data_IF_259025127943
#
_entry.id   IF_259025127943
#
_cell.length_a   1.000
_cell.length_b   1.000
_cell.length_c   1.000
_cell.angle_alpha   90.00
_cell.angle_beta   90.00
_cell.angle_gamma   90.00
#
_symmetry.space_group_name_H-M   'P 1'
#
loop_
_entity.id
_entity.type
_entity.pdbx_description
1 polymer ?
#
# COMPACT_ATOMS: atom_id res chain seq x y z
N UNK A 1 7.03 9.32 -10.56
CA UNK A 1 8.59 9.37 -9.43
C UNK A 1 8.84 7.93 -9.51
N UNK A 2 8.54 6.86 -8.71
CA UNK A 2 9.28 5.50 -8.48
C UNK A 2 9.75 4.71 -10.06
N UNK A 3 8.57 4.54 -10.86
CA UNK A 3 8.73 3.77 -12.53
C UNK A 3 9.88 4.73 -12.80
N UNK A 4 10.37 5.99 -12.89
CA UNK A 4 10.98 6.38 -13.46
C UNK A 4 12.64 6.24 -12.83
N UNK A 5 12.93 6.03 -11.14
CA UNK A 5 13.58 5.75 -10.06
C UNK A 5 13.76 4.31 -10.70
N UNK A 6 12.63 3.59 -10.77
CA UNK A 6 13.43 2.06 -10.88
C UNK A 6 13.84 1.49 -12.10
N UNK A 7 13.29 2.87 -13.18
CA UNK A 7 13.79 2.74 -14.77
C UNK A 7 15.12 2.89 -14.46
N UNK A 8 15.92 3.73 -14.02
CA UNK A 8 17.12 4.30 -14.29
C UNK A 8 17.86 3.50 -13.51
N UNK A 9 17.40 3.11 -12.08
CA UNK A 9 18.47 2.21 -11.19
C UNK A 9 18.58 0.61 -12.15
N UNK A 10 17.20 0.53 -12.60
CA UNK A 10 17.90 -0.79 -13.45
C UNK A 10 18.64 -0.77 -14.54
N UNK A 11 18.34 0.38 -15.62
CA UNK A 11 19.21 0.02 -16.76
C UNK A 11 20.63 0.46 -16.60
N UNK A 12 20.99 1.78 -15.13
CA UNK A 12 22.40 2.17 -15.25
C UNK A 12 23.08 1.41 -14.03
N UNK A 13 22.30 1.25 -13.33
CA UNK A 13 23.11 0.35 -11.93
C UNK A 13 22.93 -1.01 -12.13
N UNK A 14 21.81 -1.10 -12.53
CA UNK A 14 21.47 -2.95 -11.94
C UNK A 14 21.82 -3.91 -13.46
N UNK A 15 21.16 -3.63 -14.29
CA UNK A 15 21.81 -3.92 -15.74
C UNK A 15 23.22 -4.02 -15.86
N UNK A 16 23.87 -3.52 -15.70
CA UNK A 16 25.22 -3.32 -16.20
C UNK A 16 26.46 -4.12 -15.33
N UNK A 17 25.57 -4.64 -14.61
CA UNK A 17 26.40 -5.52 -12.89
C UNK A 17 25.90 -7.02 -13.40
N UNK A 18 24.79 -7.31 -14.42
CA UNK A 18 24.87 -8.56 -14.45
C UNK A 18 25.23 -9.22 -15.58
N UNK A 19 25.93 -8.37 -16.87
CA UNK A 19 26.81 -8.75 -18.05
C UNK A 19 26.10 -9.49 -19.29
N UNK A 20 25.90 -9.97 -19.92
CA UNK A 20 25.53 -10.59 -20.80
C UNK A 20 24.73 -12.00 -20.75
N UNK A 21 23.57 -11.86 -20.82
CA UNK A 21 22.85 -13.93 -20.29
C UNK A 21 23.41 -14.48 -20.83
N UNK A 22 24.01 -15.62 -20.62
CA UNK A 22 24.47 -16.88 -21.52
C UNK A 22 24.19 -17.86 -20.70
N UNK A 23 22.43 -18.05 -20.28
CA UNK A 23 22.34 -19.44 -19.92
C UNK A 23 21.34 -20.05 -21.19
N UNK A 24 20.89 -20.93 -20.93
CA UNK A 24 19.91 -21.88 -21.64
C UNK A 24 18.45 -22.16 -21.09
N UNK A 25 17.64 -20.97 -20.89
CA UNK A 25 16.48 -20.69 -20.70
C UNK A 25 16.03 -19.86 -21.83
N UNK A 26 15.78 -20.74 -22.74
CA UNK A 26 14.91 -19.97 -24.03
C UNK A 26 13.56 -19.19 -23.27
N UNK A 27 13.65 -17.89 -23.48
CA UNK A 27 12.61 -16.85 -23.45
C UNK A 27 11.01 -17.87 -23.30
N UNK A 28 10.61 -17.85 -22.01
CA UNK A 28 9.00 -18.35 -21.99
C UNK A 28 8.76 -17.54 -22.75
N UNK A 29 8.13 -17.62 -23.17
CA UNK A 29 7.05 -17.11 -24.34
C UNK A 29 5.93 -16.96 -23.32
N UNK A 30 5.97 -15.21 -22.99
CA UNK A 30 4.70 -15.00 -22.64
C UNK A 30 3.25 -15.53 -23.42
N UNK A 31 2.58 -16.49 -23.22
CA UNK A 31 1.07 -16.66 -24.08
C UNK A 31 0.41 -15.47 -24.37
N UNK A 32 0.41 -15.11 -25.62
CA UNK A 32 -0.88 -14.75 -25.86
C UNK A 32 -1.78 -14.79 -25.85
N UNK A 33 -2.96 -13.95 -25.20
CA UNK A 33 -4.39 -14.31 -24.70
C UNK A 33 -5.01 -15.03 -25.53
N UNK A 34 -5.79 -15.82 -25.43
CA UNK A 34 -6.45 -16.62 -26.39
C UNK A 34 -7.45 -15.52 -26.45
N UNK A 35 -8.61 -15.82 -27.63
CA UNK A 35 -9.88 -15.24 -28.12
C UNK A 35 -10.92 -15.33 -26.97
N UNK A 36 -10.76 -16.33 -25.71
CA UNK A 36 -11.53 -16.22 -24.82
C UNK A 36 -11.45 -14.92 -23.74
N UNK A 37 -10.54 -15.05 -23.37
CA UNK A 37 -9.18 -13.87 -22.74
C UNK A 37 -9.58 -12.74 -23.03
N UNK A 38 -9.17 -12.62 -24.36
CA UNK A 38 -9.47 -11.19 -25.31
C UNK A 38 -10.94 -10.86 -25.30
N UNK A 39 -11.82 -11.65 -25.11
CA UNK A 39 -13.60 -11.57 -24.94
C UNK A 39 -13.80 -11.02 -23.66
N UNK A 40 -13.40 -11.57 -22.90
CA UNK A 40 -13.56 -11.46 -21.62
C UNK A 40 -12.86 -9.93 -20.94
N UNK A 41 -11.84 -9.67 -21.20
CA UNK A 41 -10.90 -8.04 -21.45
C UNK A 41 -11.79 -7.17 -21.51
N UNK A 42 -12.65 -7.39 -23.13
CA UNK A 42 -13.14 -6.59 -23.82
C UNK A 42 -14.76 -5.92 -22.43
N UNK A 43 -15.20 -7.16 -22.32
CA UNK A 43 -16.63 -6.94 -21.49
C UNK A 43 -16.69 -6.50 -19.94
N UNK A 44 -15.26 -7.27 -19.46
CA UNK A 44 -14.55 -6.52 -18.29
C UNK A 44 -14.45 -4.83 -18.17
N UNK A 45 -13.90 -4.25 -19.55
CA UNK A 45 -13.99 -2.94 -19.90
C UNK A 45 -15.23 -2.45 -19.78
N UNK A 46 -16.16 -2.49 -20.58
CA UNK A 46 -17.22 -2.46 -21.10
C UNK A 46 -18.07 -2.20 -19.24
N UNK A 47 -17.92 -3.29 -18.50
CA UNK A 47 -18.58 -3.14 -16.94
C UNK A 47 -17.83 -2.72 -16.36
N UNK A 48 -17.12 -1.95 -16.45
CA UNK A 48 -16.04 -0.80 -15.30
C UNK A 48 -16.50 0.22 -16.06
N UNK A 49 -16.56 0.68 -17.33
CA UNK A 49 -17.01 1.78 -18.23
C UNK A 49 -18.27 2.25 -17.89
N UNK A 50 -19.65 1.07 -17.79
CA UNK A 50 -21.23 1.13 -17.05
C UNK A 50 -21.09 1.47 -15.39
N UNK A 51 -20.44 0.58 -15.00
CA UNK A 51 -20.17 1.04 -13.40
C UNK A 51 -19.68 2.35 -13.23
N UNK A 52 -18.36 2.86 -13.54
CA UNK A 52 -17.82 4.29 -13.27
C UNK A 52 -19.33 5.26 -13.85
N UNK A 53 -20.12 4.91 -15.15
CA UNK A 53 -20.87 6.30 -15.61
C UNK A 53 -21.96 6.24 -14.68
N UNK A 54 -22.55 4.88 -13.93
CA UNK A 54 -23.15 5.00 -13.33
C UNK A 54 -23.41 6.04 -11.98
N UNK A 55 -21.75 5.54 -11.20
CA UNK A 55 -21.31 6.48 -10.33
C UNK A 55 -21.55 8.39 -10.47
N UNK A 56 -20.80 8.60 -11.71
CA UNK A 56 -20.88 9.63 -11.98
C UNK A 56 -22.12 9.99 -12.61
N UNK A 57 -23.03 9.49 -12.38
CA UNK A 57 -24.43 9.67 -12.58
C UNK A 57 -25.33 10.47 -10.89
N UNK A 58 -24.06 9.34 -10.38
CA UNK A 58 -25.30 9.79 -8.86
C UNK A 58 -24.47 10.81 -7.89
N UNK A 59 -23.15 11.11 -8.30
CA UNK A 59 -22.32 12.07 -7.44
C UNK A 59 -22.27 13.27 -8.34
N UNK A 60 -22.02 13.47 -9.38
CA UNK A 60 -21.76 14.89 -10.43
C UNK A 60 -23.31 15.30 -10.47
N UNK A 61 -24.79 15.30 -10.65
CA UNK A 61 -25.57 16.19 -10.45
C UNK A 61 -25.32 16.71 -9.20
N UNK A 62 -26.08 18.16 -9.44
CA UNK A 62 -26.58 18.82 -7.88
C UNK A 62 -26.88 18.01 -6.71
N UNK A 63 -28.12 17.67 -7.41
CA UNK A 63 -29.25 17.04 -6.15
C UNK A 63 -28.55 15.10 -6.20
N UNK A 64 -27.18 15.14 -6.35
CA UNK A 64 -26.79 13.07 -6.58
C UNK A 64 -26.83 12.62 -5.42
N UNK A 65 -27.25 11.34 -5.37
CA UNK A 65 -28.19 10.57 -4.05
C UNK A 65 -26.81 10.32 -3.11
N UNK A 66 -25.46 10.19 -4.17
CA UNK A 66 -23.89 10.07 -2.98
C UNK A 66 -23.45 11.36 -3.02
N UNK A 67 -24.10 12.70 -3.23
CA UNK A 67 -23.43 13.12 -2.49
C UNK A 67 -24.28 14.03 -0.59
N UNK A 68 -23.14 15.05 -0.36
CA UNK A 68 -23.72 15.27 1.19
C UNK A 68 -25.35 15.57 1.42
N UNK A 69 -25.86 14.73 1.78
CA UNK A 69 -27.77 15.56 1.72
C UNK A 69 -28.34 16.59 2.41
N UNK A 70 -27.45 17.61 3.08
CA UNK A 70 -27.31 18.90 3.57
C UNK A 70 -26.66 19.61 2.65
N UNK A 71 -26.07 19.46 2.48
CA UNK A 71 -25.15 20.64 2.11
C UNK A 71 -24.43 20.70 0.49
N UNK A 72 -25.01 19.42 -0.33
CA UNK A 72 -25.23 18.85 -1.46
C UNK A 72 -23.07 18.94 -2.05
N UNK A 73 -22.45 18.93 -1.31
CA UNK A 73 -21.14 18.88 -1.63
C UNK A 73 -20.55 16.98 -1.98
N UNK A 74 -19.50 17.26 -2.50
CA UNK A 74 -19.20 15.77 -2.73
C UNK A 74 -18.09 15.69 -1.54
N UNK A 75 -17.24 16.61 -1.11
CA UNK A 75 -16.32 16.15 0.43
C UNK A 75 -17.12 17.29 1.34
N UNK A 76 -17.15 17.30 2.46
CA UNK A 76 -17.81 15.64 2.71
C UNK A 76 -19.16 14.50 2.13
N UNK A 77 -19.19 13.47 1.62
CA UNK A 77 -20.25 13.53 1.23
C UNK A 77 -20.51 11.69 1.74
N UNK A 78 -21.49 10.93 1.45
CA UNK A 78 -21.68 9.19 1.37
C UNK A 78 -20.82 8.49 0.47
N UNK A 79 -20.56 9.55 -1.07
CA UNK A 79 -19.67 8.46 -2.02
C UNK A 79 -18.13 8.72 -1.53
N UNK A 80 -18.03 9.72 -0.82
CA UNK A 80 -16.32 9.17 -0.13
C UNK A 80 -16.06 8.43 1.09
N UNK A 81 -17.12 8.70 2.49
CA UNK A 81 -17.19 7.78 3.50
C UNK A 81 -17.09 6.64 2.38
N UNK A 82 -18.00 5.92 2.11
CA UNK A 82 -18.11 5.12 0.90
C UNK A 82 -17.27 4.41 0.19
N UNK A 83 -15.76 4.85 -0.14
CA UNK A 83 -15.15 4.99 -1.43
C UNK A 83 -14.66 3.07 -1.47
N UNK A 84 -14.58 2.90 -0.25
CA UNK A 84 -13.46 1.72 -0.14
C UNK A 84 -14.53 0.35 -0.59
N UNK A 85 -15.67 0.31 -0.08
CA UNK A 85 -17.01 -0.48 -0.75
C UNK A 85 -17.10 -0.59 -2.20
N UNK A 86 -17.19 0.87 -2.68
CA UNK A 86 -17.67 1.33 -3.86
C UNK A 86 -16.39 0.31 -5.14
N UNK A 87 -14.64 0.79 -4.37
CA UNK A 87 -13.41 0.35 -5.01
C UNK A 87 -13.85 -1.27 -5.34
N UNK A 88 -14.62 -1.88 -4.19
CA UNK A 88 -14.68 -3.58 -3.76
C UNK A 88 -15.64 -3.74 -5.22
N UNK A 89 -16.80 -2.83 -5.29
CA UNK A 89 -17.38 -3.75 -6.28
C UNK A 89 -17.22 -3.20 -7.36
N UNK A 90 -16.68 -1.80 -8.00
CA UNK A 90 -15.39 -1.86 -8.77
C UNK A 90 -14.28 -2.75 -9.40
N UNK A 91 -14.36 -3.85 -8.53
CA UNK A 91 -12.90 -4.82 -9.02
C UNK A 91 -13.96 -6.00 -8.94
N UNK A 92 -15.21 -6.03 -8.03
CA UNK A 92 -16.08 -7.30 -8.11
C UNK A 92 -16.52 -7.57 -9.60
N UNK A 93 -17.01 -6.41 -9.75
CA UNK A 93 -18.33 -6.61 -11.16
C UNK A 93 -17.30 -6.58 -12.03
N UNK A 94 -15.90 -6.33 -12.53
CA UNK A 94 -15.05 -6.48 -14.16
C UNK A 94 -15.01 -7.88 -13.80
N UNK A 95 -14.38 -8.31 -12.69
CA UNK A 95 -13.55 -9.76 -12.47
C UNK A 95 -14.60 -10.85 -12.49
N UNK A 96 -15.95 -10.88 -12.59
CA UNK A 96 -17.17 -11.71 -12.36
C UNK A 96 -17.29 -11.51 -13.65
N UNK A 97 -17.74 -10.51 -14.84
CA UNK A 97 -18.33 -10.19 -16.24
C UNK A 97 -17.06 -10.48 -17.14
N UNK A 98 -15.84 -10.66 -16.76
CA UNK A 98 -14.22 -11.35 -17.16
C UNK A 98 -14.69 -12.66 -17.49
N UNK A 99 -14.78 -13.30 -15.91
CA UNK A 99 -14.89 -14.88 -15.80
C UNK A 99 -16.05 -15.64 -16.51
N UNK A 100 -16.53 -14.70 -16.20
CA UNK A 100 -18.37 -15.37 -17.25
C UNK A 100 -18.15 -15.11 -18.51
N UNK A 101 -17.23 -14.21 -19.17
CA UNK A 101 -17.24 -14.04 -21.03
C UNK A 101 -16.04 -14.77 -20.85
N UNK A 102 -14.89 -15.04 -20.67
CA UNK A 102 -13.89 -16.18 -20.70
C UNK A 102 -13.79 -17.45 -20.43
N UNK A 103 -15.25 -17.67 -19.62
CA UNK A 103 -15.56 -19.34 -19.43
C UNK A 103 -15.43 -19.87 -18.27
N UNK A 104 -14.49 -18.88 -17.77
CA UNK A 104 -13.49 -19.72 -16.50
C UNK A 104 -14.70 -19.19 -15.16
N UNK A 105 -15.86 -18.51 -15.06
CA UNK A 105 -16.77 -18.59 -14.23
C UNK A 105 -18.61 -19.44 -14.87
N UNK A 106 -18.77 -20.22 -14.51
CA UNK A 106 -19.84 -21.05 -15.35
C UNK A 106 -21.22 -20.75 -14.06
N UNK A 107 -20.60 -20.47 -12.80
CA UNK A 107 -22.14 -20.98 -12.33
C UNK A 107 -22.01 -19.49 -10.74
N UNK A 108 -22.74 -18.99 -9.80
CA UNK A 108 -22.76 -18.73 -8.69
C UNK A 108 -22.01 -19.42 -7.67
N UNK A 109 -21.89 -20.76 -7.77
CA UNK A 109 -21.07 -21.36 -6.75
C UNK A 109 -19.54 -21.11 -7.24
N UNK A 110 -18.82 -20.78 -8.56
CA UNK A 110 -17.67 -20.35 -8.88
C UNK A 110 -17.21 -19.16 -7.98
N UNK A 111 -18.35 -18.03 -7.87
CA UNK A 111 -18.13 -17.08 -7.49
C UNK A 111 -17.98 -17.21 -5.85
N UNK A 112 -18.54 -17.70 -5.28
CA UNK A 112 -18.76 -17.91 -3.44
C UNK A 112 -17.25 -18.43 -3.41
N UNK A 113 -16.82 -20.14 -4.26
CA UNK A 113 -15.53 -20.37 -4.29
C UNK A 113 -14.76 -19.43 -4.29
N UNK A 114 -14.82 -18.38 -5.15
CA UNK A 114 -13.76 -17.49 -5.32
C UNK A 114 -13.26 -16.42 -3.99
N UNK A 115 -14.52 -16.36 -3.76
CA UNK A 115 -15.01 -15.37 -2.01
C UNK A 115 -14.51 -15.96 -1.12
N UNK A 116 -14.41 -17.60 -1.24
CA UNK A 116 -14.48 -18.34 -0.23
C UNK A 116 -12.69 -18.63 0.14
N UNK A 117 -12.19 -18.71 -0.85
CA UNK A 117 -10.71 -18.52 -1.24
C UNK A 117 -10.19 -17.64 -0.87
N UNK A 118 -10.45 -16.02 -1.62
CA UNK A 118 -10.26 -15.10 -0.94
C UNK A 118 -10.25 -14.72 0.90
N UNK A 119 -11.34 -15.40 1.44
CA UNK A 119 -11.26 -15.16 2.50
C UNK A 119 -10.26 -16.06 4.13
N UNK A 120 -10.05 -17.32 2.90
CA UNK A 120 -9.38 -18.32 3.63
C UNK A 120 -7.60 -17.43 3.62
N UNK A 121 -7.16 -16.91 3.19
CA UNK A 121 -5.99 -15.56 2.90
C UNK A 121 -6.09 -15.00 3.57
N UNK A 122 -7.50 -14.28 4.18
CA UNK A 122 -7.60 -13.68 5.49
C UNK A 122 -7.08 -14.18 7.12
N UNK A 123 -7.08 -15.72 6.83
CA UNK A 123 -7.17 -16.36 8.39
C UNK A 123 -6.25 -15.35 9.22
N UNK A 124 -5.02 -15.42 9.00
CA UNK A 124 -4.04 -14.97 9.46
C UNK A 124 -3.90 -13.76 9.80
N UNK A 125 -4.62 -12.16 9.12
CA UNK A 125 -5.12 -11.21 9.11
C UNK A 125 -6.07 -10.74 10.54
N UNK A 126 -6.95 -11.91 10.06
CA UNK A 126 -8.01 -11.77 11.64
C UNK A 126 -7.59 -12.36 12.38
N UNK A 127 -6.87 -13.04 12.95
CA UNK A 127 -6.20 -13.47 13.88
C UNK A 127 -5.44 -12.35 14.95
N UNK A 128 -4.42 -11.60 13.82
CA UNK A 128 -3.55 -10.91 14.54
C UNK A 128 -4.39 -9.50 14.67
N UNK A 129 -5.35 -9.21 14.15
CA UNK A 129 -6.52 -8.00 13.86
C UNK A 129 -7.10 -8.11 15.40
N UNK A 130 -7.39 -9.25 15.63
CA UNK A 130 -8.03 -9.69 16.87
C UNK A 130 -6.94 -9.02 18.55
N UNK A 131 -6.08 -9.43 18.12
CA UNK A 131 -5.32 -9.39 19.29
C UNK A 131 -4.55 -7.86 18.98
N UNK A 132 -4.45 -7.17 17.88
CA UNK A 132 -4.12 -5.94 17.87
C UNK A 132 -5.44 -4.83 18.37
N UNK A 133 -6.38 -5.14 18.02
CA UNK A 133 -7.65 -4.74 18.57
C UNK A 133 -7.89 -4.54 20.36
N UNK A 134 -7.53 -5.75 20.51
CA UNK A 134 -7.45 -6.21 21.99
C UNK A 134 -6.22 -5.13 22.97
N UNK A 135 -5.34 -5.25 22.35
CA UNK A 135 -3.75 -4.51 22.81
C UNK A 135 -4.56 -2.91 22.42
N UNK A 136 -5.15 -2.20 21.30
CA UNK A 136 -5.20 -1.36 21.04
C UNK A 136 -6.73 -0.56 22.67
N UNK A 137 -7.37 -1.71 22.79
CA UNK A 137 -8.62 -1.49 23.91
C UNK A 137 -8.09 -1.57 25.08
N UNK A 138 -7.05 -2.26 25.45
CA UNK A 138 -6.77 -2.09 26.76
C UNK A 138 -5.36 -0.81 27.07
N UNK A 139 -4.48 -0.46 26.03
CA UNK A 139 -3.55 0.74 25.64
C UNK A 139 -4.48 1.62 26.17
N UNK A 140 -5.85 2.04 25.22
CA UNK A 140 -6.72 3.28 25.92
C UNK A 140 -6.89 3.01 27.16
N UNK A 141 -7.46 2.07 27.59
CA UNK A 141 -7.83 1.91 28.79
C UNK A 141 -7.48 1.64 30.08
N UNK A 142 -6.04 1.63 30.17
CA UNK A 142 -4.99 1.64 31.04
C UNK A 142 -4.49 3.52 30.78
N UNK A 143 -5.25 3.67 29.78
CA UNK A 143 -4.24 5.63 29.69
C UNK A 143 -2.77 5.14 29.61
N UNK A 144 -1.96 3.66 29.27
CA UNK A 144 -0.68 4.18 28.93
C UNK A 144 -0.58 4.79 27.70
N UNK A 145 -1.48 4.74 26.57
CA UNK A 145 -1.57 5.69 25.55
C UNK A 145 -1.42 7.12 25.55
N UNK A 146 -2.13 7.63 26.49
CA UNK A 146 -2.27 8.87 27.01
C UNK A 146 -1.04 9.65 27.39
N UNK A 147 -0.58 8.62 28.53
CA UNK A 147 0.39 8.87 29.40
C UNK A 147 2.09 8.67 28.44
N UNK A 148 2.28 8.20 27.77
CA UNK A 148 3.15 7.79 26.32
C UNK A 148 3.01 8.73 25.09
N UNK A 149 2.27 9.04 24.80
CA UNK A 149 2.09 9.99 23.97
C UNK A 149 2.64 11.54 24.18
N UNK A 150 1.80 11.63 25.56
CA UNK A 150 2.27 12.96 25.81
C UNK A 150 3.61 13.35 26.33
N UNK A 151 4.31 12.15 26.81
CA UNK A 151 5.57 12.29 27.38
C UNK A 151 6.19 12.38 26.14
N UNK A 152 6.00 11.22 25.44
CA UNK A 152 6.92 11.44 23.58
C UNK A 152 6.85 12.75 23.04
N UNK A 153 5.59 13.56 23.37
CA UNK A 153 5.44 14.78 22.50
C UNK A 153 5.93 15.85 23.63
N UNK A 154 6.35 15.84 24.68
CA UNK A 154 6.78 17.31 25.44
C UNK A 154 8.73 16.40 25.50
N UNK A 155 8.72 15.36 25.24
CA UNK A 155 10.41 14.85 24.92
C UNK A 155 10.82 15.55 23.40
N UNK A 156 9.88 15.43 22.87
CA UNK A 156 10.15 15.74 21.03
C UNK A 156 9.96 17.35 21.27
N UNK A 157 8.64 17.97 21.83
CA UNK A 157 8.81 19.64 22.02
C UNK A 157 10.47 20.03 22.36
N UNK A 158 10.55 19.46 23.96
CA UNK A 158 11.83 20.25 24.27
C UNK A 158 12.93 20.40 24.19
N UNK A 159 13.39 19.29 23.26
CA UNK A 159 14.34 19.22 22.25
C UNK A 159 14.57 19.80 21.25
N UNK A 160 13.15 20.38 20.44
CA UNK A 160 12.85 21.43 19.25
C UNK A 160 12.74 20.33 18.20
N UNK A 161 13.03 18.78 18.47
CA UNK A 161 13.09 17.58 17.72
C UNK A 161 11.32 17.78 17.01
N UNK A 162 11.53 18.75 15.98
CA UNK A 162 9.87 18.56 15.26
C UNK A 162 10.19 19.23 13.68
N UNK A 163 9.15 19.64 12.95
CA UNK A 163 9.18 19.83 11.11
C UNK A 163 9.73 18.56 10.83
N UNK A 164 10.50 18.89 9.75
CA UNK A 164 10.83 17.85 8.49
C UNK A 164 11.87 16.45 9.46
N UNK A 165 12.64 17.10 10.21
CA UNK A 165 13.55 15.97 11.14
C UNK A 165 12.98 15.00 11.51
N UNK A 166 11.63 15.34 12.21
CA UNK A 166 10.93 14.44 13.23
C UNK A 166 9.98 13.51 11.88
N UNK A 167 9.80 13.69 11.02
CA UNK A 167 8.92 13.23 9.90
C UNK A 167 10.01 12.19 9.72
N UNK A 168 11.20 12.72 8.63
CA UNK A 168 12.19 11.96 8.19
C UNK A 168 12.66 10.60 9.20
N UNK A 169 13.23 11.08 10.21
CA UNK A 169 13.19 10.07 11.10
C UNK A 169 12.39 8.97 11.28
N UNK A 170 11.02 9.26 11.66
CA UNK A 170 10.10 8.72 11.60
C UNK A 170 9.98 7.49 10.34
N UNK A 171 10.06 7.95 8.78
CA UNK A 171 10.32 7.09 7.78
C UNK A 171 11.29 6.22 7.63
N UNK A 172 12.32 6.59 8.70
CA UNK A 172 13.88 5.49 9.03
C UNK A 172 13.20 4.78 9.86
N UNK A 173 12.54 5.09 11.03
CA UNK A 173 12.21 3.98 11.99
C UNK A 173 11.12 3.10 11.25
N UNK A 174 10.40 3.48 10.79
CA UNK A 174 9.51 2.23 9.96
C UNK A 174 9.73 1.77 8.98
N UNK A 175 11.15 2.16 8.14
CA UNK A 175 11.74 1.45 7.25
C UNK A 175 12.97 0.24 7.67
N UNK A 176 13.13 1.05 9.18
CA UNK A 176 14.29 -0.45 9.56
C UNK A 176 13.50 -1.35 10.55
N UNK A 177 12.27 -0.98 10.96
CA UNK A 177 11.09 -1.82 11.57
C UNK A 177 10.80 -2.22 10.62
N UNK A 178 10.60 -2.79 9.42
CA UNK A 178 10.36 -3.39 7.96
C UNK A 178 11.35 -4.45 7.74
N UNK A 179 12.50 -4.31 8.06
CA UNK A 179 13.54 -5.37 8.17
C UNK A 179 12.94 -6.64 9.03
N UNK A 180 12.73 -6.18 10.03
CA UNK A 180 11.97 -7.37 11.39
C UNK A 180 11.15 -7.68 10.96
N UNK A 181 10.02 -6.61 10.54
CA UNK A 181 8.36 -7.53 10.63
C UNK A 181 7.96 -6.74 8.95
N UNK A 182 7.58 -7.73 7.97
CA UNK A 182 7.57 -7.81 6.50
C UNK A 182 6.18 -7.23 6.51
N UNK A 183 5.09 -7.73 7.24
CA UNK A 183 3.68 -7.26 7.62
C UNK A 183 3.32 -5.82 7.40
N UNK A 184 2.75 -5.36 6.40
CA UNK A 184 2.27 -3.52 6.57
C UNK A 184 1.59 -3.58 8.04
N UNK A 185 0.52 -4.57 7.54
CA UNK A 185 -0.36 -4.31 9.22
C UNK A 185 -0.33 -4.21 10.19
N UNK A 186 0.76 -5.51 10.70
CA UNK A 186 1.53 -5.95 11.90
C UNK A 186 2.44 -4.34 12.32
N UNK A 187 2.85 -4.15 11.53
CA UNK A 187 3.72 -2.79 12.10
C UNK A 187 2.52 -1.92 12.20
N UNK A 188 1.67 -1.16 11.32
CA UNK A 188 1.02 -0.66 11.45
C UNK A 188 0.41 -0.41 12.57
N UNK A 189 -0.54 -1.68 13.12
CA UNK A 189 -0.84 -1.93 14.39
C UNK A 189 -0.46 -1.97 15.84
N UNK A 190 1.17 -1.71 15.65
CA UNK A 190 1.87 -1.77 17.25
C UNK A 190 1.81 0.03 17.04
N UNK A 191 2.54 0.72 15.52
CA UNK A 191 3.04 1.72 16.07
C UNK A 191 2.03 2.86 16.02
N UNK A 192 1.07 2.89 15.02
CA UNK A 192 -0.03 3.68 15.10
C UNK A 192 -0.80 4.04 16.79
N UNK A 193 -0.84 3.45 17.84
CA UNK A 193 -1.62 3.39 18.87
C UNK A 193 -0.52 4.22 19.62
N UNK A 194 0.61 4.77 19.35
CA UNK A 194 1.89 5.00 20.11
C UNK A 194 2.04 6.38 19.23
N UNK A 195 2.35 6.39 17.61
CA UNK A 195 2.98 7.23 17.35
C UNK A 195 1.92 8.25 17.12
N UNK A 196 0.83 7.71 16.56
CA UNK A 196 0.08 8.90 16.24
C UNK A 196 -1.01 9.73 17.25
N UNK A 197 -0.68 9.50 18.41
CA UNK A 197 -1.54 10.19 19.31
C UNK A 197 -0.41 11.70 19.48
N UNK A 198 1.06 10.61 19.68
CA UNK A 198 2.02 11.41 20.11
C UNK A 198 2.32 12.60 18.98
N UNK A 199 2.19 12.01 17.49
CA UNK A 199 2.36 13.22 16.10
C UNK A 199 1.40 14.65 16.80
N UNK A 200 0.00 13.62 16.41
CA UNK A 200 -1.04 15.00 16.81
C UNK A 200 -0.80 15.96 18.42
N UNK A 201 -0.47 15.15 18.98
CA UNK A 201 0.29 16.66 20.16
C UNK A 201 1.58 17.55 19.94
N UNK A 202 2.12 17.17 18.56
CA UNK A 202 3.14 17.79 18.22
C UNK A 202 2.48 18.61 16.87
N UNK A 203 1.46 18.59 16.65
CA UNK A 203 0.53 19.46 15.88
C UNK A 203 0.64 19.02 14.43
N UNK A 204 0.53 17.13 13.92
CA UNK A 204 -0.05 17.01 13.06
C UNK A 204 -0.68 15.81 12.83
N UNK A 205 -1.14 16.08 11.78
CA UNK A 205 -2.61 14.79 11.27
C UNK A 205 -1.94 13.55 11.58
N UNK A 206 -3.08 12.63 11.42
CA UNK A 206 -2.76 11.11 11.89
C UNK A 206 -2.83 10.86 9.99
N UNK A 207 -3.61 11.40 9.44
CA UNK A 207 -3.10 11.23 7.85
C UNK A 207 -1.52 10.92 7.67
N UNK A 208 -1.07 12.35 8.20
CA UNK A 208 0.33 12.48 7.41
C UNK A 208 0.97 11.34 8.49
N UNK A 209 1.13 11.40 9.42
CA UNK A 209 1.54 10.10 10.22
C UNK A 209 1.61 8.42 8.98
N UNK A 210 0.44 8.80 9.06
CA UNK A 210 0.36 7.11 7.97
C UNK A 210 0.82 7.48 6.65
N UNK A 211 0.84 8.84 5.94
CA UNK A 211 1.57 8.53 4.96
C UNK A 211 2.90 8.36 4.95
N UNK A 212 3.76 9.26 6.48
CA UNK A 212 5.44 8.69 6.03
C UNK A 212 5.49 7.69 6.92
N UNK A 213 4.74 6.74 8.07
CA UNK A 213 4.42 5.39 7.74
C UNK A 213 4.86 4.28 6.13
N UNK A 214 3.97 4.90 5.32
CA UNK A 214 3.64 4.15 4.19
C UNK A 214 5.39 4.13 3.07
N UNK A 215 5.74 5.78 3.56
CA UNK A 215 6.66 5.61 2.84
C UNK A 215 8.39 4.86 3.53
N UNK A 216 8.39 4.71 5.07
CA UNK A 216 9.30 3.92 5.27
C UNK A 216 8.73 2.73 5.22
N UNK A 217 7.78 1.77 5.62
CA UNK A 217 6.84 0.89 5.05
C UNK A 217 7.59 -0.31 3.42
N UNK A 218 7.33 0.59 2.71
CA UNK A 218 7.26 0.04 1.42
C UNK A 218 8.61 -0.10 0.98
N UNK A 219 9.52 1.17 0.78
CA UNK A 219 10.90 1.24 0.88
C UNK A 219 11.98 -0.10 0.56
N UNK A 220 12.38 -0.78 1.95
CA UNK A 220 12.97 -2.01 2.73
C UNK A 220 11.86 -3.10 2.33
N UNK A 221 10.99 -3.24 1.84
CA UNK A 221 10.55 -4.33 1.65
C UNK A 221 11.29 -5.10 0.51
N UNK A 222 11.77 -5.12 -0.11
CA UNK A 222 12.66 -6.09 -0.75
C UNK A 222 14.25 -6.08 -0.89
N UNK A 223 14.60 -5.98 0.60
CA UNK A 223 15.93 -6.20 0.86
C UNK A 223 15.78 -6.72 2.35
N UNK A 224 14.31 -7.36 2.64
CA UNK A 224 13.62 -8.15 4.14
C UNK A 224 14.35 -9.11 3.49
N UNK A 225 14.90 -10.45 4.20
CA UNK A 225 14.54 -11.49 4.03
C UNK A 225 13.42 -12.28 4.43
N UNK A 226 12.58 -11.69 5.45
CA UNK A 226 11.53 -11.71 6.46
C UNK A 226 10.42 -11.86 5.70
N UNK A 227 10.08 -11.15 3.99
CA UNK A 227 9.27 -11.05 3.22
C UNK A 227 8.63 -12.64 2.92
N UNK A 228 7.23 -13.13 3.35
CA UNK A 228 6.67 -14.22 2.72
C UNK A 228 7.36 -14.60 1.90
N UNK A 229 7.16 -13.66 0.97
CA UNK A 229 7.39 -13.99 -0.78
C UNK A 229 9.12 -13.97 -1.07
N UNK A 230 9.73 -14.13 -0.25
CA UNK A 230 11.20 -14.21 -0.46
C UNK A 230 11.56 -15.24 -0.90
N UNK A 231 11.38 -16.57 -0.32
CA UNK A 231 12.05 -17.95 -0.95
C UNK A 231 11.79 -18.01 -2.52
N UNK A 232 10.30 -17.36 -2.75
CA UNK A 232 9.86 -17.66 -4.15
C UNK A 232 10.94 -17.26 -5.49
N UNK A 233 10.49 -15.99 -4.59
CA UNK A 233 11.63 -14.71 -5.36
C UNK A 233 13.11 -15.86 -5.77
N UNK A 234 13.79 -15.99 -4.88
CA UNK A 234 14.99 -16.46 -4.68
C UNK A 234 14.75 -17.45 -5.89
N UNK A 235 13.44 -18.57 -5.87
CA UNK A 235 13.50 -19.85 -6.41
C UNK A 235 13.80 -19.07 -8.09
N UNK A 236 12.87 -17.99 -8.66
CA UNK A 236 12.43 -17.68 -9.60
C UNK A 236 14.02 -17.34 -10.35
N UNK A 237 15.34 -16.54 -9.38
CA UNK A 237 15.63 -15.71 -9.50
C UNK A 237 17.29 -17.34 -10.09
N UNK A 238 16.93 -17.96 -8.79
CA UNK A 238 17.93 -19.69 -9.30
C UNK A 238 17.74 -20.20 -10.44
N UNK A 239 16.40 -19.91 -11.21
CA UNK A 239 15.93 -20.58 -12.42
C UNK A 239 17.32 -19.61 -13.74
N UNK A 240 17.66 -18.61 -13.79
CA UNK A 240 18.66 -18.07 -14.53
C UNK A 240 20.14 -18.30 -13.84
N UNK A 241 20.40 -17.80 -12.70
CA UNK A 241 21.19 -18.13 -12.23
C UNK A 241 21.55 -18.96 -11.33
N UNK A 242 22.20 -20.25 -10.69
CA UNK A 242 22.17 -21.08 -9.87
C UNK A 242 22.76 -20.59 -8.59
N UNK A 243 24.06 -19.60 -8.65
CA UNK A 243 24.70 -19.33 -7.91
C UNK A 243 23.69 -18.08 -6.60
N UNK A 244 22.77 -18.26 -7.84
CA UNK A 244 22.17 -16.85 -6.80
C UNK A 244 21.30 -17.06 -5.55
N UNK A 245 21.74 -16.22 -4.29
CA UNK A 245 21.86 -17.06 -3.08
C UNK A 245 20.59 -15.64 -2.37
N UNK A 246 20.12 -15.46 -1.31
CA UNK A 246 18.99 -14.46 -0.40
C UNK A 246 20.78 -13.38 -0.25
N UNK A 247 22.01 -13.67 -0.39
CA UNK A 247 22.30 -11.95 0.15
C UNK A 247 23.12 -11.52 -1.24
N UNK A 248 23.09 -12.03 -2.80
CA UNK A 248 22.57 -11.78 -4.15
C UNK A 248 21.86 -10.66 -4.21
N UNK A 249 20.12 -11.88 -4.19
CA UNK A 249 19.20 -10.80 -4.47
C UNK A 249 19.34 -9.87 -3.47
N UNK A 250 18.99 -9.36 -2.42
CA UNK A 250 19.59 -8.42 -1.42
C UNK A 250 20.22 -7.25 -2.12
N UNK A 251 21.70 -7.82 -2.19
CA UNK A 251 22.52 -6.77 -2.54
C UNK A 251 22.53 -6.03 -4.02
N UNK A 252 21.97 -6.80 -4.89
CA UNK A 252 21.33 -6.56 -5.84
C UNK A 252 19.59 -5.19 -5.72
N UNK A 253 18.93 -5.74 -4.69
CA UNK A 253 17.65 -4.78 -4.71
C UNK A 253 18.05 -3.92 -3.91
N UNK A 254 19.25 -3.59 -2.73
CA UNK A 254 19.42 -2.47 -2.12
C UNK A 254 20.16 -1.06 -2.85
N UNK A 255 20.54 -1.11 -3.98
CA UNK A 255 20.19 0.20 -4.81
C UNK A 255 18.86 0.87 -5.06
N UNK A 256 17.84 -0.08 -5.43
CA UNK A 256 16.16 0.01 -5.38
C UNK A 256 16.18 0.69 -4.09
N UNK A 257 16.16 0.49 -2.74
CA UNK A 257 15.28 0.48 -2.01
C UNK A 257 16.04 1.85 -1.10
N UNK A 258 17.16 2.20 -1.21
CA UNK A 258 18.03 3.25 -1.42
C UNK A 258 17.63 4.80 -1.92
N UNK A 259 17.36 4.32 -3.72
CA UNK A 259 16.71 5.28 -4.38
C UNK A 259 15.09 5.15 -4.38
N UNK A 260 14.57 4.22 -3.56
CA UNK A 260 13.20 4.46 -3.14
C UNK A 260 13.13 5.33 -1.96
N UNK A 261 13.66 5.33 -0.88
CA UNK A 261 13.43 5.63 0.58
C UNK A 261 13.95 7.51 0.18
N UNK A 262 15.13 7.66 -0.55
CA UNK A 262 15.48 9.13 -0.75
C UNK A 262 14.91 9.85 -1.83
N UNK A 263 13.81 9.45 -2.69
CA UNK A 263 13.42 9.71 -3.82
C UNK A 263 11.51 9.97 -3.46
N UNK A 264 11.05 9.18 -1.93
CA UNK A 264 9.63 9.51 -1.70
C UNK A 264 9.90 10.32 -0.71
N UNK A 265 11.39 10.44 -0.02
CA UNK A 265 11.56 10.96 1.10
C UNK A 265 11.31 12.99 0.65
N UNK A 266 12.46 13.15 -0.48
CA UNK A 266 12.52 13.93 -1.45
C UNK A 266 10.55 14.59 -1.99
N UNK A 267 9.88 13.48 -2.27
CA UNK A 267 8.72 13.66 -2.84
C UNK A 267 7.94 14.64 -1.75
N UNK A 268 8.22 13.81 -0.43
CA UNK A 268 7.44 13.90 0.90
C UNK A 268 8.17 15.47 1.36
N UNK A 269 9.15 15.85 1.25
CA UNK A 269 9.92 16.97 2.01
C UNK A 269 8.88 18.20 0.55
N UNK A 270 8.84 17.69 -0.57
CA UNK A 270 8.24 18.88 -1.45
C UNK A 270 6.82 19.00 -0.89
N UNK A 271 5.75 17.95 -0.85
CA UNK A 271 4.73 17.97 -0.13
C UNK A 271 4.39 19.02 0.90
N UNK A 272 5.23 17.96 1.89
CA UNK A 272 5.34 19.22 2.96
C UNK A 272 5.76 20.74 3.41
N UNK A 273 6.86 21.07 2.23
CA UNK A 273 7.10 22.39 2.28
C UNK A 273 5.82 23.35 0.95
N UNK A 274 5.08 22.81 0.73
CA UNK A 274 4.50 23.41 -0.32
C UNK A 274 2.85 23.62 0.54
N UNK A 275 3.07 22.67 1.54
CA UNK A 275 1.71 22.68 2.05
C UNK A 275 0.33 22.22 1.17
N UNK A 276 1.02 21.22 0.36
CA UNK A 276 -0.39 20.43 -0.36
C UNK A 276 -1.15 19.46 0.50
N UNK A 277 -2.62 19.60 0.69
CA UNK A 277 -3.04 18.45 1.04
C UNK A 277 -2.82 16.90 0.98
N UNK A 278 -2.84 16.08 1.85
CA UNK A 278 -2.57 14.72 1.82
C UNK A 278 -3.57 13.94 0.98
N UNK A 279 -4.77 14.39 1.34
CA UNK A 279 -6.39 14.10 0.74
C UNK A 279 -6.82 14.84 0.12
N UNK A 280 -8.42 14.46 0.03
CA UNK A 280 -9.30 15.19 0.52
C UNK A 280 -9.97 15.95 1.67
N UNK A 281 -10.03 16.73 1.94
CA UNK A 281 -10.57 17.50 3.84
C UNK A 281 -9.03 16.90 4.40
N UNK A 282 -8.02 16.41 4.00
CA UNK A 282 -6.51 16.16 5.19
C UNK A 282 -5.49 17.02 4.70
N UNK A 283 -5.28 17.62 5.64
CA UNK A 283 -4.34 19.00 5.82
C UNK A 283 -3.37 18.26 6.53
N UNK A 284 -1.85 19.10 6.92
CA UNK A 284 -0.84 18.63 6.84
C UNK A 284 -0.94 19.02 8.54
N UNK A 285 -1.37 19.98 9.09
CA UNK A 285 -1.07 20.10 10.45
C UNK A 285 -2.15 20.12 11.18
N UNK A 286 -2.47 19.88 12.69
CA UNK A 286 -3.91 20.24 12.91
C UNK A 286 -3.89 22.25 13.71
#
# INVERSE_FOLDING_TARGET
VITLVGWYITVKIVEPRFGKYDGEINQEEIPELTTAERKGLRWAGYSLLAFVALLLILVLPPEGILRDPETLTIIPSPFFQGIVPIIMVGFILPGIIYGKAAGTIQSDKDIAQGMTQAMSLMGYYIALSFFAAQFVAYFGWSNLGIILAINGANFLKATGFTGLPLLISFIIVSGFINLFIGSASAKWNIMAPVFVPMLMLVGYTPELTQMVYRIGDSTTNIITPLMPYFPIIVAFAQRYDKKTGMGTLIATMLPYSLAFLISWSALFIIWFLFGIPIGPGAVIRL
#
